data_IF_285973969071
#
_entry.id   IF_285973969071
#
_cell.length_a   1.000
_cell.length_b   1.000
_cell.length_c   1.000
_cell.angle_alpha   90.00
_cell.angle_beta   90.00
_cell.angle_gamma   90.00
#
_symmetry.space_group_name_H-M   'P 1'
#
loop_
_entity.id
_entity.type
_entity.pdbx_description
1 polymer ?
#
# COMPACT_ATOMS: atom_id res chain seq x y z
N UNK A 1 -38.23 -6.51 -3.10
CA UNK A 1 -38.27 -7.82 -3.21
C UNK A 1 -37.34 -8.24 -4.42
N UNK A 2 -36.60 -7.04 -4.60
CA UNK A 2 -35.50 -7.80 -5.80
C UNK A 2 -34.39 -8.17 -6.06
N UNK A 3 -33.55 -7.16 -5.12
CA UNK A 3 -32.21 -7.53 -4.93
C UNK A 3 -32.14 -8.92 -4.63
N UNK A 4 -32.47 -9.41 -3.91
CA UNK A 4 -32.15 -11.16 -3.72
C UNK A 4 -31.87 -12.10 -4.46
N UNK A 5 -32.50 -11.64 -5.98
CA UNK A 5 -32.71 -12.52 -6.89
C UNK A 5 -31.21 -12.32 -8.08
N UNK A 6 -30.63 -11.13 -7.42
CA UNK A 6 -29.59 -10.92 -8.04
C UNK A 6 -28.24 -11.25 -7.72
N UNK A 7 -28.35 -10.95 -6.67
CA UNK A 7 -26.25 -11.79 -5.67
C UNK A 7 -27.28 -13.60 -5.69
N UNK A 8 -28.49 -13.53 -5.48
CA UNK A 8 -28.09 -15.67 -5.92
C UNK A 8 -27.69 -15.92 -7.37
N UNK A 9 -27.71 -15.02 -8.55
CA UNK A 9 -27.39 -14.89 -9.55
C UNK A 9 -26.11 -15.21 -10.17
N UNK A 10 -25.55 -14.23 -8.97
CA UNK A 10 -23.75 -13.51 -8.97
C UNK A 10 -23.12 -14.83 -8.14
N UNK A 11 -23.98 -14.89 -7.20
CA UNK A 11 -23.13 -16.30 -6.60
C UNK A 11 -23.42 -17.75 -7.21
N UNK A 12 -24.34 -18.22 -8.03
CA UNK A 12 -24.51 -19.08 -9.00
C UNK A 12 -23.33 -18.85 -10.11
N UNK A 13 -23.31 -17.56 -11.04
CA UNK A 13 -21.89 -17.15 -11.45
C UNK A 13 -21.05 -17.42 -11.52
N UNK A 14 -20.62 -17.31 -10.02
CA UNK A 14 -19.65 -17.32 -9.00
C UNK A 14 -18.82 -18.60 -8.64
N UNK A 15 -19.77 -19.58 -8.81
CA UNK A 15 -19.97 -20.94 -8.43
C UNK A 15 -19.43 -21.76 -10.13
N UNK A 16 -20.08 -21.31 -10.60
CA UNK A 16 -19.75 -21.71 -12.24
C UNK A 16 -18.51 -21.41 -12.63
N UNK A 17 -18.12 -20.00 -12.36
CA UNK A 17 -16.90 -19.59 -12.98
C UNK A 17 -15.34 -20.51 -12.17
N UNK A 18 -15.60 -20.89 -10.74
CA UNK A 18 -14.97 -21.94 -10.10
C UNK A 18 -14.79 -22.73 -10.05
N UNK A 19 -16.14 -23.77 -10.70
CA UNK A 19 -16.66 -25.19 -11.67
C UNK A 19 -15.69 -24.96 -12.70
N UNK A 20 -15.71 -24.50 -13.82
CA UNK A 20 -15.34 -24.31 -14.42
C UNK A 20 -14.11 -24.65 -14.81
N UNK A 21 -13.13 -24.41 -13.78
CA UNK A 21 -11.48 -24.44 -13.77
C UNK A 21 -11.45 -25.93 -13.90
N UNK A 22 -12.25 -26.69 -13.41
CA UNK A 22 -12.17 -28.26 -13.37
C UNK A 22 -12.41 -28.97 -14.10
N UNK A 23 -12.19 -28.65 -15.43
CA UNK A 23 -12.41 -29.71 -17.00
C UNK A 23 -11.40 -29.46 -17.34
N UNK A 24 -10.12 -28.90 -17.09
CA UNK A 24 -9.26 -29.22 -17.78
C UNK A 24 -8.34 -30.56 -17.73
N UNK A 25 -8.71 -31.70 -17.69
CA UNK A 25 -8.28 -33.04 -17.65
C UNK A 25 -8.13 -33.62 -18.77
N UNK A 26 -7.06 -33.65 -19.64
CA UNK A 26 -6.69 -34.63 -20.47
C UNK A 26 -4.90 -34.19 -21.67
N UNK A 27 -4.22 -34.78 -21.78
CA UNK A 27 -2.95 -33.82 -22.41
C UNK A 27 -1.89 -33.66 -21.36
N UNK A 28 -1.25 -35.46 -21.29
CA UNK A 28 -0.07 -35.29 -20.32
C UNK A 28 0.99 -35.68 -21.29
N UNK A 29 1.55 -34.11 -21.36
CA UNK A 29 2.90 -34.19 -21.92
C UNK A 29 4.11 -34.00 -20.89
N UNK A 30 4.96 -35.28 -20.56
CA UNK A 30 5.91 -35.01 -19.39
C UNK A 30 6.89 -34.01 -19.25
N UNK A 31 6.86 -33.11 -20.17
CA UNK A 31 7.59 -31.91 -20.17
C UNK A 31 7.02 -30.66 -19.73
N UNK A 32 5.71 -30.52 -20.25
CA UNK A 32 4.76 -29.39 -20.03
C UNK A 32 4.06 -29.29 -18.43
N UNK A 33 4.27 -30.83 -17.78
CA UNK A 33 3.75 -30.88 -16.46
C UNK A 33 4.34 -30.68 -15.07
N UNK A 34 5.87 -29.98 -15.09
CA UNK A 34 6.59 -29.94 -13.90
C UNK A 34 6.19 -28.58 -13.40
N UNK A 35 5.63 -27.62 -13.63
CA UNK A 35 5.39 -26.00 -13.79
C UNK A 35 3.69 -25.78 -13.28
N UNK A 36 3.20 -26.89 -13.62
CA UNK A 36 2.06 -26.85 -13.31
C UNK A 36 1.40 -27.24 -11.95
N UNK A 37 2.52 -28.13 -11.43
CA UNK A 37 2.12 -28.47 -10.05
C UNK A 37 2.54 -27.07 -9.26
N UNK A 38 3.66 -26.12 -9.47
CA UNK A 38 3.90 -24.95 -9.00
C UNK A 38 2.64 -23.38 -9.28
N UNK A 39 1.70 -24.22 -9.11
CA UNK A 39 0.46 -23.30 -9.46
C UNK A 39 0.20 -21.61 -9.00
N UNK A 40 -0.13 -22.92 -7.05
CA UNK A 40 -0.16 -21.86 -6.19
C UNK A 40 0.78 -21.51 -5.13
N UNK A 41 0.83 -20.03 -4.65
CA UNK A 41 1.82 -19.48 -3.50
C UNK A 41 0.70 -18.93 -2.86
N UNK A 42 1.35 -19.16 -1.20
CA UNK A 42 0.80 -18.39 -0.10
C UNK A 42 1.88 -17.92 0.38
N UNK A 43 1.45 -16.51 0.90
CA UNK A 43 3.10 -15.70 1.90
C UNK A 43 2.71 -14.40 2.12
N UNK A 44 3.78 -14.01 2.80
CA UNK A 44 3.29 -12.85 3.28
C UNK A 44 4.29 -12.08 3.35
N UNK A 45 4.77 -10.48 3.55
CA UNK A 45 5.83 -9.50 3.70
C UNK A 45 5.96 -8.92 4.49
N UNK A 46 7.21 -8.39 4.82
CA UNK A 46 7.54 -7.10 5.67
C UNK A 46 8.36 -5.78 5.50
N UNK A 47 8.28 -4.94 5.63
CA UNK A 47 8.72 -4.20 5.52
C UNK A 47 8.72 -2.65 6.01
N UNK A 48 9.21 -1.66 4.86
CA UNK A 48 8.71 0.02 4.72
C UNK A 48 8.05 0.35 4.77
N UNK A 49 6.83 1.32 4.61
CA UNK A 49 6.20 2.46 3.93
C UNK A 49 6.92 3.79 3.95
N UNK A 50 6.83 4.30 3.11
CA UNK A 50 6.80 5.70 2.80
C UNK A 50 5.80 6.90 2.46
N UNK A 51 5.73 7.90 3.22
CA UNK A 51 4.38 8.55 2.94
C UNK A 51 4.85 9.60 1.59
N UNK A 52 4.15 9.70 0.70
CA UNK A 52 4.43 10.67 -0.35
C UNK A 52 2.96 11.64 -0.73
N UNK A 53 2.95 13.13 0.24
CA UNK A 53 2.25 13.42 0.04
C UNK A 53 2.64 14.83 0.86
N UNK A 54 2.15 15.97 1.16
CA UNK A 54 1.87 17.31 1.84
C UNK A 54 3.29 17.41 3.06
N UNK A 55 2.64 16.27 4.10
CA UNK A 55 3.17 16.63 5.51
C UNK A 55 4.40 15.25 5.06
N UNK A 56 5.48 15.81 5.29
CA UNK A 56 6.93 14.96 4.89
C UNK A 56 7.35 14.88 3.81
N UNK A 57 8.59 14.55 3.55
CA UNK A 57 9.53 14.00 2.51
C UNK A 57 10.26 15.06 2.15
N UNK A 58 11.89 14.79 1.99
CA UNK A 58 12.61 15.43 1.52
C UNK A 58 12.84 16.58 1.12
N UNK A 59 13.66 17.81 1.36
CA UNK A 59 13.77 18.97 1.42
C UNK A 59 14.21 19.74 -0.32
N UNK A 60 13.26 19.06 -0.77
CA UNK A 60 13.49 20.03 -2.31
C UNK A 60 12.17 19.96 -2.98
N UNK A 61 11.74 21.24 -3.85
CA UNK A 61 10.90 21.88 -4.67
C UNK A 61 11.66 20.65 -5.73
N UNK A 62 10.89 19.44 -6.34
CA UNK A 62 10.72 19.00 -7.73
C UNK A 62 12.10 18.07 -7.88
N UNK A 63 12.46 17.40 -7.32
CA UNK A 63 13.70 15.96 -7.27
C UNK A 63 13.02 14.47 -7.52
N UNK A 64 12.85 14.44 -8.78
CA UNK A 64 12.74 12.61 -9.44
C UNK A 64 13.70 12.18 -9.40
N UNK A 65 13.15 11.14 -8.13
CA UNK A 65 14.09 9.62 -8.36
C UNK A 65 14.15 8.74 -6.40
N UNK A 66 13.97 8.11 -6.53
CA UNK A 66 14.64 7.04 -5.56
C UNK A 66 15.83 7.38 -4.83
N UNK A 67 16.51 8.46 -4.80
CA UNK A 67 17.44 8.91 -3.86
C UNK A 67 17.21 9.73 -2.71
N UNK A 68 15.73 10.33 -2.50
CA UNK A 68 15.45 10.93 -1.21
C UNK A 68 14.60 10.01 -0.62
N UNK A 69 15.17 8.79 -0.35
CA UNK A 69 14.22 8.15 1.05
C UNK A 69 14.59 8.55 2.20
N UNK A 70 14.04 9.46 2.91
CA UNK A 70 14.17 10.09 4.09
C UNK A 70 13.75 9.00 4.50
N UNK A 71 14.93 8.43 5.89
CA UNK A 71 14.60 7.14 6.58
C UNK A 71 13.53 7.97 7.98
N UNK A 72 13.04 9.40 8.16
CA UNK A 72 12.75 9.44 9.85
C UNK A 72 11.16 9.72 9.29
N UNK A 73 10.59 8.90 8.72
CA UNK A 73 8.91 9.21 8.21
C UNK A 73 8.81 7.46 7.88
N UNK A 74 9.76 6.20 7.44
CA UNK A 74 9.59 4.72 7.54
C UNK A 74 8.67 4.17 8.66
N UNK A 75 7.70 3.74 8.27
CA UNK A 75 6.83 2.86 9.40
C UNK A 75 6.60 1.54 8.51
N UNK A 76 6.48 0.55 9.65
CA UNK A 76 6.58 -0.95 9.47
C UNK A 76 5.40 -0.59 8.33
N UNK A 77 5.53 -1.44 7.56
CA UNK A 77 4.76 -2.46 6.27
C UNK A 77 4.62 -3.95 6.42
N UNK A 78 3.37 -4.77 6.66
CA UNK A 78 3.33 -6.13 6.26
C UNK A 78 2.21 -6.34 6.04
N UNK A 79 2.38 -7.65 5.03
CA UNK A 79 0.75 -7.84 3.81
C UNK A 79 0.77 -9.25 3.80
N UNK A 80 -0.31 -9.79 3.47
CA UNK A 80 -0.60 -11.67 2.59
C UNK A 80 -1.02 -11.26 2.05
N UNK A 81 -0.40 -12.75 0.95
CA UNK A 81 -0.83 -12.67 -0.43
C UNK A 81 -1.12 -14.01 -0.45
N UNK A 82 -1.74 -14.38 -1.58
CA UNK A 82 -1.70 -15.39 -2.24
C UNK A 82 -1.85 -14.91 -4.03
N UNK A 83 -0.81 -16.31 -4.69
CA UNK A 83 -0.45 -16.02 -5.95
C UNK A 83 -0.88 -17.26 -6.70
N UNK A 84 -1.85 -16.65 -7.85
CA UNK A 84 -1.67 -17.86 -8.83
C UNK A 84 -1.61 -17.90 -9.76
N UNK A 85 -0.63 -18.83 -10.48
CA UNK A 85 0.04 -18.68 -11.91
C UNK A 85 -0.84 -19.45 -12.77
N UNK A 86 -1.45 -18.30 -13.60
CA UNK A 86 -1.94 -18.33 -15.16
C UNK A 86 -1.48 -19.42 -16.29
N UNK A 87 -0.12 -18.67 -16.29
CA UNK A 87 1.26 -18.84 -17.41
C UNK A 87 2.26 -19.41 -16.39
N UNK A 88 3.30 -19.70 -17.13
CA UNK A 88 4.89 -19.72 -16.49
C UNK A 88 5.02 -18.63 -16.20
N UNK A 89 4.83 -16.95 -17.14
CA UNK A 89 5.36 -15.57 -16.99
C UNK A 89 4.22 -14.85 -16.09
N UNK A 90 2.79 -15.29 -15.72
CA UNK A 90 1.75 -14.43 -15.58
C UNK A 90 0.95 -14.88 -14.63
N UNK A 91 0.93 -14.09 -13.84
CA UNK A 91 0.30 -15.09 -12.15
C UNK A 91 -0.40 -13.32 -11.67
N UNK A 92 -1.79 -13.92 -11.24
CA UNK A 92 -2.52 -12.79 -10.34
C UNK A 92 -2.75 -13.25 -8.89
N UNK A 93 -2.44 -12.06 -7.87
CA UNK A 93 -2.12 -12.11 -6.78
C UNK A 93 -3.57 -11.10 -5.96
N UNK A 94 -3.55 -11.56 -5.16
CA UNK A 94 -4.69 -11.17 -4.00
C UNK A 94 -3.79 -11.02 -3.05
N UNK A 95 -3.76 -9.25 -2.58
CA UNK A 95 -3.11 -8.76 -1.53
C UNK A 95 -3.49 -8.36 -0.11
N UNK A 96 -3.23 -8.24 0.69
CA UNK A 96 -3.97 -7.92 2.54
C UNK A 96 -3.23 -7.03 2.90
N UNK A 97 -2.83 -6.18 2.61
CA UNK A 97 -1.70 -4.95 2.88
C UNK A 97 -1.75 -4.53 4.54
N UNK A 98 -1.17 -3.84 5.26
CA UNK A 98 -1.38 -3.48 6.43
C UNK A 98 0.26 -2.38 5.95
N UNK A 99 0.22 -0.42 6.65
CA UNK A 99 0.66 -0.03 6.56
C UNK A 99 0.21 0.99 7.54
N UNK A 100 1.74 1.44 8.22
CA UNK A 100 1.47 2.62 8.84
C UNK A 100 2.37 3.86 7.62
N UNK A 101 1.65 4.99 7.32
CA UNK A 101 2.39 5.85 7.04
C UNK A 101 2.50 7.34 8.12
N UNK A 102 3.27 7.90 8.16
CA UNK A 102 3.30 9.46 8.58
C UNK A 102 4.31 10.29 8.19
N UNK A 103 4.02 11.84 8.20
CA UNK A 103 4.91 12.51 7.55
C UNK A 103 5.04 13.95 9.44
N UNK A 104 5.37 14.59 8.82
CA UNK A 104 5.80 15.76 10.06
C UNK A 104 6.48 16.86 9.47
N UNK A 105 5.71 18.03 9.74
CA UNK A 105 6.64 19.35 9.01
C UNK A 105 7.33 19.78 9.84
N UNK A 106 7.65 19.55 10.86
CA UNK A 106 8.73 20.21 11.84
C UNK A 106 10.38 19.22 10.98
N UNK A 107 9.92 17.95 10.15
CA UNK A 107 11.35 17.69 9.82
C UNK A 107 11.46 18.34 8.29
N UNK A 108 10.82 19.62 7.47
CA UNK A 108 10.83 19.99 5.93
C UNK A 108 11.79 21.55 7.01
N UNK A 109 12.83 21.90 5.63
CA UNK A 109 13.53 23.08 5.19
C UNK A 109 12.84 23.96 4.63
N UNK A 110 11.23 23.33 4.37
CA UNK A 110 10.52 24.55 4.14
C UNK A 110 9.75 25.69 5.20
N UNK A 111 10.00 26.92 5.12
CA UNK A 111 9.91 27.54 6.27
C UNK A 111 8.04 27.66 6.39
N UNK A 112 7.62 27.89 5.55
CA UNK A 112 6.43 27.98 6.19
C UNK A 112 5.34 26.57 6.50
N UNK A 113 5.97 25.29 5.82
CA UNK A 113 5.60 24.02 6.51
C UNK A 113 6.04 24.02 7.59
N UNK A 114 7.25 24.36 7.79
CA UNK A 114 7.54 24.28 9.06
C UNK A 114 7.20 24.93 10.38
N UNK A 115 6.40 26.31 9.71
CA UNK A 115 5.42 26.74 10.57
C UNK A 115 4.00 26.46 11.00
N UNK A 116 3.50 25.91 9.73
CA UNK A 116 2.39 24.82 9.84
C UNK A 116 2.72 23.62 10.94
N UNK A 117 3.77 23.47 11.29
CA UNK A 117 3.83 22.38 12.48
C UNK A 117 2.66 21.19 12.58
N UNK A 118 2.53 20.71 11.29
CA UNK A 118 1.42 19.40 11.38
C UNK A 118 2.05 18.58 11.39
N UNK A 119 1.76 17.25 11.85
CA UNK A 119 1.97 15.82 11.93
C UNK A 119 0.89 14.77 11.85
N UNK A 120 1.09 13.89 11.26
CA UNK A 120 -0.03 12.84 11.64
C UNK A 120 1.08 10.75 11.22
N UNK A 121 0.05 10.63 12.00
CA UNK A 121 0.12 8.90 11.44
C UNK A 121 -1.26 8.05 10.98
N UNK A 122 -1.42 7.63 10.09
CA UNK A 122 -2.38 6.79 9.51
C UNK A 122 -1.88 5.15 9.49
N UNK A 123 -2.25 4.38 10.24
CA UNK A 123 -2.47 3.01 9.93
C UNK A 123 -4.05 2.90 8.61
N UNK A 124 -2.96 1.83 7.57
CA UNK A 124 -3.88 2.16 6.02
C UNK A 124 -3.61 0.02 6.05
N UNK A 125 -5.34 0.08 5.79
CA UNK A 125 -5.46 -1.42 5.61
C UNK A 125 -5.83 -1.71 4.21
N UNK A 126 -5.28 -2.41 2.82
CA UNK A 126 -5.05 -2.65 1.57
C UNK A 126 -6.03 -3.97 0.99
N UNK A 127 -6.85 -3.78 0.16
CA UNK A 127 -7.61 -4.72 -0.31
C UNK A 127 -7.33 -4.72 -1.71
N UNK A 128 -5.81 -5.75 -2.42
CA UNK A 128 -6.03 -5.80 -4.00
C UNK A 128 -5.80 -6.73 -4.85
N UNK A 129 -6.31 -6.45 -5.77
CA UNK A 129 -5.82 -7.84 -6.99
C UNK A 129 -4.82 -6.75 -8.16
N UNK A 130 -3.93 -8.12 -8.22
CA UNK A 130 -2.36 -7.53 -8.41
C UNK A 130 -2.33 -8.60 -9.85
N UNK A 131 -1.71 -8.16 -11.17
CA UNK A 131 -1.22 -9.11 -11.77
C UNK A 131 0.55 -8.96 -12.20
N UNK A 132 0.72 -10.05 -12.04
CA UNK A 132 2.56 -10.24 -11.88
C UNK A 132 2.95 -10.18 -13.26
N UNK A 133 3.91 -9.72 -14.04
CA UNK A 133 4.31 -10.47 -15.36
C UNK A 133 6.13 -10.50 -15.05
N UNK A 134 6.05 -12.05 -15.29
CA UNK A 134 8.06 -12.39 -15.14
C UNK A 134 8.47 -11.75 -16.23
N UNK A 135 9.67 -11.07 -16.18
CA UNK A 135 9.91 -10.58 -17.26
C UNK A 135 11.21 -11.69 -17.18
N UNK A 136 12.27 -12.14 -16.27
CA UNK A 136 12.91 -13.22 -16.02
C UNK A 136 12.68 -14.29 -15.25
N UNK A 137 12.31 -15.68 -15.15
CA UNK A 137 12.02 -16.58 -14.54
C UNK A 137 12.94 -17.54 -14.73
N UNK A 138 13.53 -18.68 -13.43
CA UNK A 138 13.93 -19.78 -13.28
C UNK A 138 13.09 -20.79 -13.79
N UNK A 139 13.77 -21.63 -14.57
CA UNK A 139 13.37 -22.59 -14.97
C UNK A 139 13.28 -24.01 -14.12
N UNK A 140 12.34 -24.37 -13.81
CA UNK A 140 11.69 -25.27 -12.68
C UNK A 140 12.31 -26.94 -12.91
N UNK A 141 13.39 -27.65 -12.24
CA UNK A 141 14.10 -28.65 -12.45
C UNK A 141 14.73 -28.81 -13.32
N UNK A 142 16.16 -28.11 -13.73
CA UNK A 142 17.45 -27.83 -13.93
C UNK A 142 18.48 -27.47 -12.95
N UNK A 143 18.70 -28.46 -12.23
CA UNK A 143 20.38 -28.27 -11.36
C UNK A 143 21.22 -27.69 -12.71
N UNK A 144 21.96 -26.85 -12.28
CA UNK A 144 22.09 -26.29 -13.21
C UNK A 144 23.80 -26.29 -12.93
N UNK A 145 24.40 -27.61 -13.67
CA UNK A 145 25.97 -28.14 -14.18
C UNK A 145 26.52 -26.94 -14.45
N UNK A 146 27.24 -26.92 -13.85
CA UNK A 146 28.82 -25.83 -13.65
C UNK A 146 28.75 -24.58 -14.67
N UNK A 147 28.38 -24.73 -15.43
CA UNK A 147 28.98 -23.92 -17.38
C UNK A 147 27.96 -23.49 -18.25
N UNK A 148 26.69 -23.03 -17.48
CA UNK A 148 25.86 -22.43 -18.09
C UNK A 148 25.15 -21.34 -17.39
N UNK A 149 25.49 -19.86 -18.02
CA UNK A 149 25.06 -18.41 -17.77
C UNK A 149 24.00 -18.54 -17.42
N UNK A 150 23.14 -18.83 -16.80
CA UNK A 150 21.21 -18.25 -17.19
C UNK A 150 21.09 -18.00 -15.54
N UNK A 151 20.32 -16.84 -15.19
CA UNK A 151 19.54 -16.37 -14.12
C UNK A 151 18.88 -17.11 -13.06
N UNK A 152 19.53 -16.99 -11.97
CA UNK A 152 18.84 -17.64 -11.15
C UNK A 152 18.25 -17.03 -10.13
N UNK A 153 17.45 -15.88 -10.98
CA UNK A 153 16.40 -15.23 -10.24
C UNK A 153 15.12 -15.63 -10.95
N UNK A 154 13.96 -14.95 -10.26
CA UNK A 154 12.97 -14.11 -11.07
C UNK A 154 12.98 -12.56 -10.78
N UNK A 155 12.43 -11.31 -11.87
CA UNK A 155 12.47 -10.51 -11.87
C UNK A 155 11.10 -10.16 -12.73
N UNK A 156 10.08 -9.67 -11.96
CA UNK A 156 8.69 -9.75 -12.67
C UNK A 156 8.44 -7.77 -11.89
N UNK A 157 7.36 -7.24 -12.87
CA UNK A 157 6.78 -6.18 -12.57
C UNK A 157 5.30 -6.57 -12.71
N UNK A 158 4.94 -5.78 -11.68
CA UNK A 158 3.11 -5.64 -11.26
C UNK A 158 2.30 -4.35 -11.26
N UNK A 159 1.27 -4.85 -11.53
CA UNK A 159 0.16 -3.96 -11.45
C UNK A 159 -1.19 -4.35 -10.78
N UNK A 160 -1.70 -3.12 -10.53
CA UNK A 160 -3.19 -4.08 -9.62
C UNK A 160 -4.16 -2.69 -9.41
N UNK A 161 -5.44 -3.14 -8.62
CA UNK A 161 -6.20 -2.33 -8.80
C UNK A 161 -7.02 -3.11 -6.57
N UNK A 162 -7.33 -1.80 -6.03
CA UNK A 162 -7.20 -2.40 -4.85
C UNK A 162 -8.71 -1.17 -4.17
N UNK A 163 -8.88 -1.51 -2.71
CA UNK A 163 -9.77 -0.66 -1.86
C UNK A 163 -9.05 -0.34 -0.71
N UNK A 164 -7.94 1.24 -0.53
CA UNK A 164 -7.22 1.56 0.69
C UNK A 164 -8.46 1.87 1.90
N UNK A 165 -8.50 1.46 3.03
CA UNK A 165 -8.86 2.20 4.39
C UNK A 165 -7.79 2.75 5.33
N UNK A 166 -7.95 3.66 5.24
CA UNK A 166 -7.08 4.87 6.16
C UNK A 166 -7.66 5.40 7.16
N UNK A 167 -7.03 6.05 8.39
CA UNK A 167 -7.28 6.45 9.82
C UNK A 167 -6.65 7.65 10.25
N UNK A 168 -6.10 8.84 9.82
CA UNK A 168 -5.38 9.98 9.72
C UNK A 168 -5.88 10.17 11.25
N UNK A 169 -4.63 10.47 12.38
CA UNK A 169 -4.43 10.39 13.69
C UNK A 169 -3.25 11.73 13.60
N UNK A 170 -3.26 12.77 14.61
CA UNK A 170 -2.48 13.20 15.14
C UNK A 170 -2.40 13.27 16.55
N UNK A 171 -0.87 13.68 16.85
CA UNK A 171 -0.49 13.81 18.46
C UNK A 171 -0.61 14.92 19.30
N UNK A 172 -1.90 15.10 20.42
CA UNK A 172 -1.68 16.29 21.28
C UNK A 172 -1.69 15.95 22.44
N UNK A 173 -0.95 16.70 23.37
CA UNK A 173 -0.83 16.28 24.97
C UNK A 173 -0.58 15.26 25.23
N UNK A 174 0.37 14.19 24.41
CA UNK A 174 0.39 12.87 24.75
C UNK A 174 -0.43 11.73 24.08
N UNK A 175 -1.81 11.94 23.88
CA UNK A 175 -3.34 11.40 23.33
C UNK A 175 -2.89 12.00 21.89
N UNK A 176 -2.98 10.29 21.42
CA UNK A 176 -3.30 10.36 19.62
C UNK A 176 -5.06 10.38 19.24
N UNK A 177 -5.09 11.57 18.47
CA UNK A 177 -6.66 11.71 18.27
C UNK A 177 -7.24 11.41 16.93
N UNK A 178 -8.15 10.96 16.20
CA UNK A 178 -8.69 10.70 14.81
C UNK A 178 -9.04 11.66 14.68
N UNK A 179 -8.11 12.11 13.28
CA UNK A 179 -8.61 13.77 12.58
C UNK A 179 -9.97 13.74 11.82
N UNK A 180 -10.48 12.47 10.85
CA UNK A 180 -11.91 12.90 10.47
C UNK A 180 -12.68 13.15 10.96
N UNK A 181 -13.00 12.35 12.31
CA UNK A 181 -14.41 13.32 13.05
C UNK A 181 -14.46 14.33 13.69
N UNK A 182 -12.99 15.13 13.78
CA UNK A 182 -13.13 16.55 14.00
C UNK A 182 -12.81 17.56 13.13
N UNK A 183 -12.82 16.99 12.07
CA UNK A 183 -13.09 17.99 10.96
C UNK A 183 -12.22 19.12 11.03
N UNK A 184 -10.47 19.14 10.79
CA UNK A 184 -9.43 19.41 10.91
C UNK A 184 -9.62 21.32 10.50
N UNK A 185 -10.33 20.88 8.71
CA UNK A 185 -10.67 21.95 7.88
C UNK A 185 -11.88 22.64 8.10
N UNK A 186 -12.86 22.23 9.23
CA UNK A 186 -13.92 22.49 9.26
C UNK A 186 -15.10 21.55 8.79
N UNK A 187 -15.20 20.44 8.48
CA UNK A 187 -15.73 19.58 8.30
C UNK A 187 -16.48 19.06 9.46
N UNK A 188 -17.79 18.85 8.50
CA UNK A 188 -19.12 18.56 9.62
C UNK A 188 -19.92 19.44 10.40
N UNK A 189 -19.11 20.92 10.56
CA UNK A 189 -20.03 21.98 10.99
C UNK A 189 -20.69 22.57 9.89
N UNK A 190 -21.77 23.43 10.10
CA UNK A 190 -23.23 23.55 9.38
C UNK A 190 -22.17 24.29 8.33
N UNK A 191 -23.52 24.57 6.91
CA UNK A 191 -22.82 24.69 6.06
C UNK A 191 -21.54 24.70 5.44
N UNK A 192 -20.89 23.68 5.52
CA UNK A 192 -19.31 23.39 5.40
C UNK A 192 -19.69 21.64 4.34
N UNK A 193 -18.41 21.09 3.77
CA UNK A 193 -18.57 20.29 3.56
C UNK A 193 -18.71 19.02 4.90
N UNK A 194 -18.99 17.94 3.87
CA UNK A 194 -18.95 16.45 5.16
C UNK A 194 -17.80 15.65 5.33
N UNK A 195 -17.45 15.02 6.50
CA UNK A 195 -16.07 14.66 6.66
C UNK A 195 -15.88 13.75 5.40
N UNK A 196 -14.63 13.97 5.02
CA UNK A 196 -14.16 12.62 3.81
C UNK A 196 -14.12 11.35 4.02
N UNK A 197 -14.12 10.57 2.92
CA UNK A 197 -14.03 9.14 3.22
C UNK A 197 -12.40 8.75 3.44
N UNK A 198 -12.71 7.90 4.37
CA UNK A 198 -11.83 7.03 4.55
C UNK A 198 -11.61 5.99 3.99
N UNK A 199 -12.31 5.54 2.74
CA UNK A 199 -11.96 4.54 1.97
C UNK A 199 -11.58 5.28 0.86
N UNK A 200 -10.99 4.86 -0.38
CA UNK A 200 -10.11 5.19 -1.44
C UNK A 200 -9.74 4.31 -2.26
N UNK A 201 -9.91 4.50 -3.50
CA UNK A 201 -9.38 3.12 -4.13
C UNK A 201 -7.82 3.44 -4.27
N UNK A 202 -7.13 2.17 -4.83
CA UNK A 202 -5.72 2.31 -5.11
C UNK A 202 -5.31 1.33 -5.92
N UNK A 203 -3.86 2.29 -6.95
CA UNK A 203 -3.70 1.48 -7.87
C UNK A 203 -2.16 0.92 -7.14
N UNK A 204 -1.71 -0.35 -6.82
CA UNK A 204 -0.11 -0.73 -6.64
C UNK A 204 0.26 -0.67 -7.71
N UNK A 205 1.69 0.07 -8.36
CA UNK A 205 2.67 -0.72 -9.62
C UNK A 205 4.09 -0.77 -8.76
N UNK A 206 4.58 -2.16 -9.37
CA UNK A 206 6.22 -2.16 -8.68
C UNK A 206 6.91 -3.02 -9.75
N UNK A 207 8.16 -3.14 -8.74
CA UNK A 207 9.03 -3.96 -9.56
C UNK A 207 9.34 -5.09 -8.08
N UNK A 208 9.57 -6.47 -8.63
CA UNK A 208 10.12 -7.09 -7.49
C UNK A 208 11.06 -8.55 -7.66
N UNK A 209 11.82 -8.84 -7.32
CA UNK A 209 13.02 -9.92 -7.66
C UNK A 209 12.48 -11.01 -6.67
N UNK A 210 12.43 -12.05 -6.67
CA UNK A 210 12.54 -13.46 -6.19
C UNK A 210 13.30 -14.53 -6.67
N UNK A 211 14.04 -15.18 -5.65
CA UNK A 211 14.63 -16.62 -5.76
C UNK A 211 14.09 -17.45 -5.07
N UNK A 212 14.02 -18.99 -5.61
CA UNK A 212 13.96 -20.30 -4.53
C UNK A 212 15.23 -20.49 -4.04
N UNK A 213 14.73 -20.38 -2.62
CA UNK A 213 16.44 -21.11 -1.52
C UNK A 213 16.17 -22.50 -1.39
N UNK A 214 15.20 -22.76 -0.52
CA UNK A 214 14.75 -24.01 -0.18
C UNK A 214 13.72 -24.84 -0.62
N UNK A 215 13.50 -25.73 -1.77
CA UNK A 215 12.10 -26.73 -2.68
C UNK A 215 11.25 -26.22 -2.65
N UNK A 216 10.12 -25.54 -1.85
CA UNK A 216 8.98 -25.06 -2.14
C UNK A 216 8.90 -23.47 -2.06
N UNK A 217 10.01 -23.09 -1.16
CA UNK A 217 10.32 -21.57 -0.58
C UNK A 217 10.96 -20.42 -1.63
N UNK A 218 10.01 -19.99 -1.56
CA UNK A 218 11.28 -18.19 -2.60
C UNK A 218 11.04 -17.61 -1.02
N UNK A 219 12.09 -16.69 -1.59
CA UNK A 219 12.41 -15.18 -0.94
C UNK A 219 12.28 -13.86 -1.40
N UNK A 220 12.24 -13.26 -1.60
CA UNK A 220 12.02 -11.58 -2.70
C UNK A 220 11.89 -10.59 -1.93
N UNK A 221 12.56 -9.36 -2.86
CA UNK A 221 12.23 -7.56 -2.72
C UNK A 221 11.29 -7.33 -3.37
N UNK A 222 10.52 -6.72 -2.36
CA UNK A 222 9.61 -6.20 -3.56
C UNK A 222 9.40 -4.34 -3.30
N UNK A 223 9.52 -3.37 -4.38
CA UNK A 223 9.34 -2.34 -4.31
C UNK A 223 8.23 -1.87 -5.72
N UNK A 224 7.21 -0.84 -4.62
CA UNK A 224 6.01 -0.82 -5.17
C UNK A 224 5.44 1.11 -4.58
N UNK A 225 4.66 1.45 -5.79
CA UNK A 225 4.28 2.78 -5.84
C UNK A 225 2.49 2.44 -5.43
N UNK A 226 1.91 3.16 -4.60
CA UNK A 226 0.22 3.04 -4.38
C UNK A 226 0.23 4.55 -4.63
N UNK A 227 -0.51 4.83 -6.29
CA UNK A 227 -1.56 5.81 -6.30
C UNK A 227 -2.63 5.79 -5.55
N UNK A 228 -2.99 6.86 -4.71
CA UNK A 228 -4.49 6.56 -4.67
C UNK A 228 -5.07 8.10 -4.89
N UNK A 229 -6.32 8.16 -4.62
CA UNK A 229 -7.42 9.19 -5.32
C UNK A 229 -7.79 9.70 -4.09
N UNK A 230 -6.98 10.20 -3.08
CA UNK A 230 -7.60 10.76 -1.69
C UNK A 230 -6.52 11.82 -1.71
N UNK A 231 -6.77 13.13 -0.84
CA UNK A 231 -5.74 14.23 -0.68
C UNK A 231 -6.40 14.13 0.79
N UNK A 232 -6.46 13.19 1.64
CA UNK A 232 -6.61 12.96 3.11
C UNK A 232 -6.11 12.12 3.75
N UNK A 233 -5.24 11.48 3.60
CA UNK A 233 -4.37 10.64 4.29
C UNK A 233 -3.82 10.64 5.11
N UNK A 234 -2.74 11.84 4.96
CA UNK A 234 -2.47 13.04 5.88
C UNK A 234 -3.67 13.96 6.49
N UNK A 235 -4.63 14.24 6.02
CA UNK A 235 -5.66 14.93 6.83
C UNK A 235 -5.78 16.56 6.49
N UNK A 236 -4.86 16.50 5.43
CA UNK A 236 -4.16 17.94 4.66
C UNK A 236 -4.85 18.22 3.50
N UNK A 237 -5.94 19.29 2.73
CA UNK A 237 -5.77 19.42 1.50
C UNK A 237 -6.66 20.57 0.70
N UNK A 238 -7.24 21.69 1.95
CA UNK A 238 -7.59 22.38 1.10
C UNK A 238 -6.64 24.11 1.99
N UNK A 239 -8.24 24.68 2.88
CA UNK A 239 -7.29 25.91 3.67
C UNK A 239 -7.87 25.59 5.02
N UNK A 240 -7.37 26.68 5.88
CA UNK A 240 -7.15 26.61 7.29
C UNK A 240 -9.05 27.20 7.20
N UNK A 241 -10.04 26.81 7.79
CA UNK A 241 -11.13 26.99 8.89
C UNK A 241 -11.25 27.88 9.53
N UNK A 242 -12.05 28.64 10.07
CA UNK A 242 -12.18 29.49 11.20
C UNK A 242 -12.08 28.55 12.44
N UNK A 243 -10.62 28.60 13.34
CA UNK A 243 -10.43 28.17 14.43
C UNK A 243 -11.38 28.31 15.57
N UNK A 244 -11.87 29.23 15.76
CA UNK A 244 -12.91 29.48 17.04
C UNK A 244 -14.00 28.59 16.60
N UNK A 245 -14.75 28.25 15.34
CA UNK A 245 -16.21 27.37 14.99
C UNK A 245 -15.29 26.20 15.48
N UNK A 246 -14.41 25.64 14.52
CA UNK A 246 -13.35 24.24 14.87
C UNK A 246 -13.68 24.25 16.75
N UNK A 247 -13.21 24.98 17.14
CA UNK A 247 -13.31 24.98 19.20
C UNK A 247 -14.42 24.52 19.68
N UNK A 248 -15.11 25.24 19.13
CA UNK A 248 -17.23 25.68 20.13
C UNK A 248 -17.66 24.43 19.21
N UNK A 249 -17.34 23.89 18.21
CA UNK A 249 -17.61 22.48 17.51
C UNK A 249 -17.40 21.19 18.22
N UNK A 250 -16.43 21.33 18.30
CA UNK A 250 -15.56 19.81 18.79
C UNK A 250 -14.14 19.63 19.57
N UNK A 251 -13.55 21.13 20.34
CA UNK A 251 -13.32 21.52 21.54
C UNK A 251 -12.01 22.37 21.46
N UNK A 252 -11.58 22.26 22.36
CA UNK A 252 -9.76 22.87 22.36
C UNK A 252 -8.81 21.96 21.78
N UNK A 253 -8.87 20.81 21.79
CA UNK A 253 -7.75 19.68 20.78
C UNK A 253 -8.36 19.63 20.01
N UNK A 254 -9.40 19.83 19.25
CA UNK A 254 -9.50 19.87 18.15
C UNK A 254 -9.29 21.16 17.24
N UNK A 255 -9.16 22.20 17.84
CA UNK A 255 -8.98 23.29 17.33
C UNK A 255 -6.83 23.51 17.41
N UNK A 256 -6.70 22.78 18.72
CA UNK A 256 -5.31 23.06 18.06
C UNK A 256 -4.76 21.85 16.89
N UNK A 257 -5.49 21.05 17.20
CA UNK A 257 -4.71 19.50 15.89
C UNK A 257 -4.96 20.47 14.59
N UNK A 258 -6.04 21.35 14.67
CA UNK A 258 -6.02 21.95 12.84
C UNK A 258 -5.55 22.82 12.80
N UNK A 259 -4.74 23.69 13.53
CA UNK A 259 -3.43 24.96 13.64
C UNK A 259 -2.53 24.41 14.41
N UNK A 260 -1.51 23.57 14.78
CA UNK A 260 -0.68 23.83 15.53
C UNK A 260 0.34 24.79 14.96
N UNK A 261 0.46 25.94 14.32
CA UNK A 261 1.19 27.09 14.30
C UNK A 261 2.19 27.60 14.72
N UNK A 262 3.57 27.73 15.16
CA UNK A 262 4.51 28.37 15.46
C UNK A 262 4.15 29.84 15.93
N UNK A 263 3.60 30.37 14.50
CA UNK A 263 3.64 31.62 14.48
C UNK A 263 4.80 32.58 13.60
N UNK A 264 6.21 32.07 13.24
CA UNK A 264 7.10 32.27 13.06
C UNK A 264 7.95 31.96 12.16
N UNK A 265 8.46 32.30 11.17
CA UNK A 265 9.26 31.66 10.59
C UNK A 265 10.65 31.52 11.06
N UNK A 266 11.31 31.06 10.58
CA UNK A 266 13.23 31.14 11.08
C UNK A 266 13.89 31.41 9.62
N UNK A 267 14.62 32.82 10.05
CA UNK A 267 15.59 33.51 8.75
C UNK A 267 17.12 32.82 8.61
N UNK A 268 17.48 33.20 7.54
CA UNK A 268 18.98 32.40 7.22
C UNK A 268 20.22 32.55 8.66
N UNK A 269 19.96 33.85 9.44
CA UNK A 269 20.20 33.68 10.61
C UNK A 269 19.69 33.20 11.92
N UNK A 270 18.60 32.56 11.70
CA UNK A 270 18.08 32.00 12.88
C UNK A 270 17.34 32.56 13.59
N UNK A 271 16.98 33.98 12.88
CA UNK A 271 15.59 35.04 14.06
C UNK A 271 14.63 34.59 13.47
N UNK A 272 13.43 34.38 14.91
CA UNK A 272 12.07 34.20 14.65
C UNK A 272 11.89 35.62 13.71
N UNK A 273 11.07 35.61 12.65
CA UNK A 273 9.72 36.41 12.57
C UNK A 273 8.49 36.16 12.74
N UNK A 274 7.86 36.57 12.90
CA UNK A 274 6.27 36.73 13.33
C UNK A 274 5.48 36.53 11.87
N UNK A 275 4.73 35.58 11.42
CA UNK A 275 4.22 35.12 10.24
C UNK A 275 2.70 34.91 10.68
N UNK A 276 2.01 35.43 9.75
CA UNK A 276 0.20 34.45 9.77
C UNK A 276 -0.07 33.87 8.93
N UNK A 277 0.21 32.77 8.43
CA UNK A 277 0.51 32.47 7.39
C UNK A 277 -1.34 30.92 7.62
N UNK A 278 -1.23 30.83 8.05
CA UNK A 278 -2.28 30.08 8.50
C UNK A 278 -4.06 30.59 9.19
N UNK A 279 -3.97 31.83 8.78
CA UNK A 279 -5.48 32.58 8.79
C UNK A 279 -6.30 31.94 7.80
N UNK A 280 -7.53 32.02 8.58
CA UNK A 280 -8.82 31.53 7.57
C UNK A 280 -9.14 32.25 6.52
N UNK A 281 -8.71 30.99 5.38
CA UNK A 281 -9.01 30.77 4.05
C UNK A 281 -7.76 30.83 3.09
N UNK A 282 -6.55 31.03 4.51
CA UNK A 282 -4.61 30.43 3.96
C UNK A 282 -4.61 29.15 3.50
N UNK A 283 -3.99 28.81 2.33
CA UNK A 283 -3.48 27.20 1.99
C UNK A 283 -3.08 26.59 3.31
N UNK A 284 -3.84 25.53 3.21
CA UNK A 284 -3.20 24.36 4.51
C UNK A 284 -3.01 23.02 3.62
N UNK A 285 -3.82 23.07 2.52
CA UNK A 285 -3.05 22.02 1.34
C UNK A 285 -3.52 22.29 -0.08
N UNK A 286 -2.85 21.08 -0.97
CA UNK A 286 -3.25 21.66 -2.51
C UNK A 286 -4.59 20.19 -3.07
N UNK A 287 -5.27 21.17 -3.43
CA UNK A 287 -6.79 19.32 -3.46
C UNK A 287 -6.56 19.22 -4.75
N UNK A 288 -5.61 19.75 -5.64
CA UNK A 288 -5.19 19.29 -6.91
C UNK A 288 -3.36 17.89 -7.01
N UNK A 289 -2.75 17.88 -5.41
CA UNK A 289 -2.06 16.98 -5.68
C UNK A 289 -3.14 15.57 -5.09
N UNK A 290 -2.35 14.67 -4.85
CA UNK A 290 -3.08 13.20 -4.66
C UNK A 290 -2.59 12.71 -3.63
N UNK A 291 -2.49 12.13 -2.25
CA UNK A 291 -1.74 11.34 -1.56
C UNK A 291 -1.31 10.01 -2.40
N UNK A 292 0.06 9.75 -2.00
CA UNK A 292 0.77 8.46 -2.58
C UNK A 292 1.41 7.81 -1.65
N UNK A 293 1.84 6.33 -1.62
CA UNK A 293 2.59 5.89 -0.67
C UNK A 293 3.54 5.02 -1.24
N UNK A 294 4.96 4.62 -1.22
CA UNK A 294 5.77 3.63 -1.15
C UNK A 294 5.74 2.70 -0.31
N UNK A 295 5.79 1.27 -0.58
CA UNK A 295 6.75 0.36 0.03
C UNK A 295 7.89 -0.63 -0.37
N UNK A 296 8.62 -0.83 0.08
CA UNK A 296 9.79 -1.68 0.08
C UNK A 296 9.95 -2.78 1.01
N UNK A 297 9.72 -4.11 0.50
CA UNK A 297 9.24 -5.85 1.92
C UNK A 297 10.09 -6.27 1.13
N UNK A 298 10.16 -7.29 1.83
CA UNK A 298 11.11 -8.83 1.70
C UNK A 298 9.73 -9.91 1.82
N UNK A 299 9.65 -10.17 0.78
CA UNK A 299 8.80 -11.38 0.93
C UNK A 299 8.93 -12.86 1.04
N UNK A 300 8.50 -13.69 1.45
CA UNK A 300 8.67 -15.34 1.24
C UNK A 300 7.04 -15.54 0.69
N UNK A 301 7.39 -16.68 -0.16
CA UNK A 301 6.26 -17.47 -0.50
C UNK A 301 6.61 -19.02 -0.01
N UNK A 302 5.36 -19.60 -0.50
CA UNK A 302 5.66 -21.06 -0.01
C UNK A 302 4.73 -21.46 -1.20
N UNK A 303 5.30 -22.47 -2.48
CA UNK A 303 4.15 -23.19 -3.36
C UNK A 303 3.56 -24.68 -2.80
N UNK A 304 2.70 -24.79 -3.13
CA UNK A 304 1.85 -25.76 -2.64
C UNK A 304 2.15 -27.07 -3.47
N UNK A 305 2.82 -27.39 -4.19
CA UNK A 305 2.92 -28.02 -4.91
C UNK A 305 3.12 -29.35 -4.51
N UNK A 306 3.10 -30.04 -2.89
CA UNK A 306 2.92 -31.08 -2.25
C UNK A 306 1.76 -31.65 -1.75
N UNK A 307 1.09 -30.77 -2.07
CA UNK A 307 -0.79 -31.35 -1.52
C UNK A 307 -1.02 -32.48 -2.34
N UNK A 308 -1.02 -32.17 -3.06
CA UNK A 308 -2.22 -33.50 -3.64
C UNK A 308 -1.20 -34.64 -4.03
N UNK A 309 -0.19 -34.76 -3.75
CA UNK A 309 -0.23 -36.64 -3.79
C UNK A 309 -0.46 -37.63 -2.72
N UNK A 310 -1.90 -37.58 -3.50
CA UNK A 310 -2.35 -39.21 -3.20
C UNK A 310 -1.11 -39.95 -3.11
N UNK A 311 -0.74 -40.81 -1.93
CA UNK A 311 0.16 -41.90 -2.12
C UNK A 311 -0.59 -43.34 -2.67
N UNK A 312 -0.27 -43.21 -4.01
CA UNK A 312 -0.75 -44.52 -4.67
C UNK A 312 0.64 -45.18 -4.92
N UNK A 313 0.42 -46.33 -3.73
CA UNK A 313 1.24 -47.45 -3.05
C UNK A 313 0.76 -48.50 -4.92
N UNK A 314 2.31 -48.12 -5.52
CA UNK A 314 2.59 -49.22 -6.20
C UNK A 314 3.39 -50.48 -5.43
N UNK A 315 1.80 -51.10 -5.71
CA UNK A 315 2.08 -52.77 -5.32
C UNK A 315 2.90 -53.52 -7.06
N UNK A 316 4.31 -53.84 -6.70
CA UNK A 316 4.64 -54.68 -7.14
C UNK A 316 4.55 -55.93 -7.34
N UNK A 317 3.54 -56.31 -8.26
CA UNK A 317 3.21 -57.42 -8.86
C UNK A 317 4.75 -58.16 -9.02
N UNK A 318 5.59 -59.24 -8.51
CA UNK A 318 6.18 -59.94 -8.96
C UNK A 318 5.80 -60.84 -10.56
N UNK A 319 6.57 -61.00 -11.53
CA UNK A 319 5.73 -61.90 -12.54
C UNK A 319 6.84 -63.24 -11.55
#
# INVERSE_FOLDING_TARGET
MTYSKIYHKLLLLLVALILSQSISAQFFDQRRTRWTLYRHQVGGSIGFSAFLGELGGADAIGSDGLRDLNFNSNRITANLEYRYFLKRNIAVRASLLFAFLSGDDANTNEPFRKNRNLHFRAPVFELSGIIDFFILREEPGKISSFNSSRFIFDLYIFAGVGVAYFNPQAKYEGVWTSLQPIGTEGQGIELQPKNYSRFTPVIPIGIGFAKKFAGYWSAGLEVSYRKTFSDYIDDVSTVYFNNDKIRTQYGDDAAYLADPSLGYIEDENGNKIPVNSTAEGMQRGDPNDKDAYLTAVVTIHYYLAGLTKGRKKVRRTRF
#
